data_IF_339055318107
#
_entry.id   IF_339055318107
#
_cell.length_a   1.000
_cell.length_b   1.000
_cell.length_c   1.000
_cell.angle_alpha   90.00
_cell.angle_beta   90.00
_cell.angle_gamma   90.00
#
_symmetry.space_group_name_H-M   'P 1'
#
loop_
_entity.id
_entity.type
_entity.pdbx_description
1 polymer ?
#
# COMPACT_ATOMS: atom_id res chain seq x y z
N UNK A 1 18.66 -26.56 -0.03
CA UNK A 1 18.08 -25.11 -0.23
C UNK A 1 16.78 -25.35 -0.31
N UNK A 2 16.17 -24.31 0.86
CA UNK A 2 14.89 -23.82 1.28
C UNK A 2 14.33 -22.85 -0.24
N UNK A 3 13.95 -23.74 -1.04
CA UNK A 3 12.84 -22.90 -1.84
C UNK A 3 11.72 -21.72 -1.12
N UNK A 4 12.44 -20.94 -0.95
CA UNK A 4 11.75 -19.37 -0.09
C UNK A 4 10.24 -19.81 -1.27
N UNK A 5 9.35 -19.73 -0.76
CA UNK A 5 7.73 -19.74 -1.15
C UNK A 5 7.55 -18.23 -1.80
N UNK A 6 7.00 -18.03 -3.01
CA UNK A 6 6.62 -17.25 -3.39
C UNK A 6 6.42 -15.68 -3.04
N UNK A 7 5.84 -15.95 -1.80
CA UNK A 7 5.41 -15.11 -0.74
C UNK A 7 6.26 -14.64 -0.60
N UNK A 8 7.34 -15.79 0.69
CA UNK A 8 8.73 -15.47 0.91
C UNK A 8 9.58 -14.25 0.34
N UNK A 9 9.30 -15.13 -1.22
CA UNK A 9 10.50 -13.60 -2.21
C UNK A 9 10.06 -12.39 -2.58
N UNK A 10 8.58 -12.36 -2.75
CA UNK A 10 8.20 -11.13 -2.29
C UNK A 10 8.05 -9.54 -1.29
N UNK A 11 7.86 -10.74 0.21
CA UNK A 11 8.15 -10.46 1.19
C UNK A 11 9.64 -9.63 1.43
N UNK A 12 10.95 -10.68 0.62
CA UNK A 12 11.81 -10.26 0.90
C UNK A 12 12.44 -9.14 -0.13
N UNK A 13 11.96 -8.86 -1.27
CA UNK A 13 11.73 -7.66 -2.76
C UNK A 13 11.13 -6.61 -1.42
N UNK A 14 10.55 -6.46 -0.58
CA UNK A 14 9.52 -5.46 -0.42
C UNK A 14 10.38 -4.74 0.64
N UNK A 15 11.29 -5.73 1.54
CA UNK A 15 12.41 -4.79 2.54
C UNK A 15 13.57 -4.03 1.62
N UNK A 16 13.79 -4.35 0.46
CA UNK A 16 14.36 -3.75 -0.40
C UNK A 16 13.98 -2.55 -0.93
N UNK A 17 13.14 -2.47 -0.98
CA UNK A 17 12.24 -1.17 -1.43
C UNK A 17 12.14 0.07 -0.20
N UNK A 18 12.41 -0.47 0.73
CA UNK A 18 12.31 0.47 2.52
C UNK A 18 13.71 0.90 2.17
N UNK A 19 14.67 0.10 1.73
CA UNK A 19 16.22 0.69 2.52
C UNK A 19 16.57 1.65 0.87
N UNK A 20 15.83 1.01 -0.70
CA UNK A 20 15.83 2.06 -2.21
C UNK A 20 15.17 3.57 -0.95
N UNK A 21 13.91 3.41 -0.64
CA UNK A 21 13.32 4.93 -0.04
C UNK A 21 14.28 5.46 1.01
N UNK A 22 14.71 4.95 1.67
CA UNK A 22 16.03 5.50 2.71
C UNK A 22 16.78 6.12 1.77
N UNK A 23 17.67 5.65 0.58
CA UNK A 23 18.58 6.01 -0.11
C UNK A 23 18.29 7.34 -1.01
N UNK A 24 16.58 7.45 -1.55
CA UNK A 24 16.35 8.79 -2.29
C UNK A 24 16.32 9.52 -1.49
N UNK A 25 15.20 9.14 0.01
CA UNK A 25 15.15 10.42 0.93
C UNK A 25 16.31 11.29 1.30
N UNK A 26 17.50 10.56 1.39
CA UNK A 26 18.94 11.02 1.58
C UNK A 26 19.44 12.13 0.33
N UNK A 27 19.25 11.37 -0.60
CA UNK A 27 19.78 12.18 -1.97
C UNK A 27 18.67 13.01 -2.25
N UNK A 28 17.48 13.37 -2.12
CA UNK A 28 16.63 14.29 -2.52
C UNK A 28 16.61 15.29 -0.97
N UNK A 29 17.44 15.31 -0.07
CA UNK A 29 17.10 15.98 0.99
C UNK A 29 15.45 15.67 1.70
N UNK A 30 14.84 14.82 1.75
CA UNK A 30 13.58 14.64 1.97
C UNK A 30 13.14 13.50 3.03
N UNK A 31 12.49 13.49 3.95
CA UNK A 31 11.92 12.36 4.25
C UNK A 31 10.14 12.10 4.02
N UNK A 32 9.60 10.87 4.02
CA UNK A 32 8.67 10.81 3.92
C UNK A 32 7.31 10.70 4.91
N UNK A 33 6.52 10.83 5.32
CA UNK A 33 6.03 11.08 6.71
C UNK A 33 5.21 9.80 6.60
N UNK A 34 4.98 9.45 5.33
CA UNK A 34 3.26 8.22 5.31
C UNK A 34 4.00 7.68 4.22
N UNK A 35 3.11 6.57 4.17
CA UNK A 35 3.73 5.36 3.16
C UNK A 35 2.20 4.66 2.31
N UNK A 36 1.86 4.99 1.84
CA UNK A 36 0.53 4.56 1.26
C UNK A 36 0.39 2.99 0.51
N UNK A 37 0.04 2.14 0.66
CA UNK A 37 0.20 1.05 -0.05
C UNK A 37 -1.25 0.53 -0.76
N UNK A 38 -1.61 -0.38 -1.71
CA UNK A 38 -2.68 -1.16 -1.97
C UNK A 38 -2.49 -2.55 -0.91
N UNK A 39 -3.75 -3.33 -0.15
CA UNK A 39 -3.38 -4.53 0.47
C UNK A 39 -4.73 -5.31 0.15
N UNK A 40 -4.31 -6.56 -0.38
CA UNK A 40 -5.15 -7.21 -0.60
C UNK A 40 -4.82 -8.73 -0.04
N UNK A 41 -3.55 -9.13 0.13
CA UNK A 41 -3.31 -10.38 0.57
C UNK A 41 -1.71 -10.33 1.82
N UNK A 42 -1.48 -8.54 1.86
CA UNK A 42 -0.99 -8.42 2.83
C UNK A 42 0.54 -8.92 2.78
N UNK A 43 1.39 -9.40 2.03
CA UNK A 43 2.76 -9.44 1.48
C UNK A 43 3.41 -8.37 1.34
N UNK A 44 3.52 -7.50 0.62
CA UNK A 44 3.58 -6.03 -0.10
C UNK A 44 3.82 -5.29 1.45
N UNK A 45 2.03 -4.46 2.14
CA UNK A 45 2.50 -4.10 3.29
C UNK A 45 3.50 -4.90 4.82
N UNK A 46 3.16 -5.92 4.61
CA UNK A 46 3.85 -6.43 5.99
C UNK A 46 5.12 -6.80 5.54
N UNK A 47 6.04 -6.71 4.30
CA UNK A 47 7.44 -6.66 3.81
C UNK A 47 7.86 -5.27 4.00
N UNK A 48 6.99 -4.01 3.60
CA UNK A 48 7.53 -2.77 4.07
C UNK A 48 7.32 -2.41 5.42
N UNK A 49 6.08 -2.82 6.22
CA UNK A 49 6.62 -2.81 7.66
C UNK A 49 7.84 -3.22 8.43
N UNK A 50 8.13 -4.38 8.38
CA UNK A 50 9.69 -4.86 8.92
C UNK A 50 10.76 -4.30 8.26
N UNK A 51 10.64 -3.64 6.85
CA UNK A 51 11.57 -3.12 6.05
C UNK A 51 11.81 -1.66 6.77
N UNK A 52 10.73 -0.92 7.29
CA UNK A 52 10.51 0.22 8.06
C UNK A 52 10.73 0.39 9.19
N UNK A 53 10.80 -0.84 9.96
CA UNK A 53 10.88 -0.71 11.48
C UNK A 53 12.08 -0.81 11.88
N UNK A 54 13.50 -0.95 11.27
CA UNK A 54 14.78 -0.70 11.43
C UNK A 54 14.97 0.91 11.78
N UNK A 55 13.72 1.95 10.93
CA UNK A 55 14.15 2.78 11.33
C UNK A 55 13.14 4.10 12.51
N UNK A 56 12.15 3.21 12.69
CA UNK A 56 10.69 3.25 13.56
C UNK A 56 9.25 3.67 12.65
N UNK A 57 9.71 3.52 11.72
CA UNK A 57 8.31 4.12 10.57
C UNK A 57 7.88 2.90 10.32
N UNK A 58 7.70 1.43 11.12
CA UNK A 58 6.76 0.66 10.70
C UNK A 58 5.23 1.19 10.57
N UNK A 59 4.80 2.19 11.94
CA UNK A 59 3.49 2.92 11.74
C UNK A 59 3.13 4.01 10.74
N UNK A 60 4.12 4.11 9.54
CA UNK A 60 4.24 5.35 8.69
C UNK A 60 3.67 4.27 7.74
N UNK A 61 3.39 2.96 7.26
CA UNK A 61 3.45 2.43 6.13
C UNK A 61 1.84 2.00 7.10
N UNK A 62 0.75 2.90 5.60
CA UNK A 62 -0.89 2.57 5.59
C UNK A 62 -1.10 2.08 4.78
N UNK A 63 -1.71 0.55 4.98
CA UNK A 63 -2.59 -0.11 4.03
C UNK A 63 -4.08 0.28 3.75
N UNK A 64 -4.46 0.62 2.83
CA UNK A 64 -5.50 0.84 2.40
C UNK A 64 -5.81 -0.65 1.63
N UNK A 65 -7.20 -1.47 2.04
CA UNK A 65 -8.13 -2.50 2.01
C UNK A 65 -8.61 -2.80 0.72
N UNK A 66 -8.30 -3.31 -0.18
CA UNK A 66 -9.01 -3.64 -1.44
C UNK A 66 -9.42 -4.74 -1.11
N UNK A 67 -9.45 -6.03 -0.20
CA UNK A 67 -10.05 -6.93 -0.41
C UNK A 67 -11.18 -7.22 -0.11
N UNK A 68 -12.06 -6.24 1.11
CA UNK A 68 -13.45 -6.22 1.19
C UNK A 68 -13.52 -7.21 2.69
N UNK A 69 -12.35 -7.62 3.11
CA UNK A 69 -12.27 -8.68 4.24
C UNK A 69 -11.54 -8.33 5.51
N UNK A 70 -12.09 -6.97 6.02
CA UNK A 70 -11.09 -6.57 7.21
C UNK A 70 -10.15 -7.29 8.28
N UNK A 71 -11.45 -8.34 8.60
CA UNK A 71 -10.34 -8.83 10.26
C UNK A 71 -10.05 -10.35 9.71
N UNK A 72 -9.94 -10.77 8.40
CA UNK A 72 -9.26 -11.47 7.92
C UNK A 72 -7.72 -11.41 7.56
N UNK A 73 -7.87 -10.03 6.76
CA UNK A 73 -6.67 -9.25 6.40
C UNK A 73 -5.69 -9.14 6.97
N UNK A 74 -6.16 -7.80 8.39
CA UNK A 74 -5.67 -7.52 10.07
C UNK A 74 -4.93 -8.75 10.22
N UNK A 75 -5.15 -10.32 10.41
CA UNK A 75 -4.99 -11.50 11.10
C UNK A 75 -3.33 -12.01 9.83
N UNK A 76 -3.98 -11.71 8.73
CA UNK A 76 -3.10 -12.57 7.85
C UNK A 76 -1.97 -11.29 7.69
N UNK A 77 -1.85 -10.31 7.56
CA UNK A 77 -0.94 -9.31 7.59
C UNK A 77 -0.15 -9.12 8.55
N UNK A 78 -0.60 -9.71 10.19
CA UNK A 78 -0.21 -9.94 11.23
C UNK A 78 0.86 -11.16 11.05
N UNK A 79 0.38 -12.43 10.51
CA UNK A 79 1.09 -13.29 10.61
C UNK A 79 2.29 -13.34 9.44
N UNK A 80 1.62 -12.53 8.61
CA UNK A 80 3.19 -12.54 7.61
C UNK A 80 4.41 -11.25 8.27
N UNK A 81 3.62 -10.22 8.90
CA UNK A 81 4.82 -9.65 9.58
C UNK A 81 5.70 -10.17 10.46
N UNK A 82 5.14 -10.88 11.23
CA UNK A 82 6.03 -11.63 12.60
C UNK A 82 6.84 -12.92 11.49
N UNK A 83 6.25 -13.32 10.95
CA UNK A 83 7.38 -14.82 10.13
C UNK A 83 8.44 -13.79 9.18
N UNK A 84 8.38 -12.64 9.20
CA UNK A 84 9.26 -12.12 8.12
C UNK A 84 10.02 -10.99 9.09
N UNK A 85 9.99 -10.64 10.50
CA UNK A 85 10.36 -10.16 11.22
C UNK A 85 11.08 -11.07 11.70
N UNK A 86 10.92 -12.50 12.11
CA UNK A 86 11.95 -13.67 12.22
C UNK A 86 12.62 -13.82 11.32
N UNK A 87 12.12 -14.09 9.87
CA UNK A 87 13.01 -14.43 8.88
C UNK A 87 14.51 -13.31 8.72
N UNK A 88 14.44 -12.48 9.41
CA UNK A 88 15.27 -11.73 9.23
C UNK A 88 16.01 -10.92 10.22
N UNK A 89 15.67 -11.74 11.20
CA UNK A 89 16.33 -11.45 12.40
C UNK A 89 16.19 -9.91 12.79
N UNK A 90 15.00 -9.46 12.97
CA UNK A 90 14.98 -7.76 13.32
C UNK A 90 15.44 -7.56 14.50
N UNK A 91 15.39 -7.67 15.64
CA UNK A 91 15.44 -7.56 16.72
C UNK A 91 14.57 -7.07 17.78
N UNK A 92 12.97 -6.61 16.80
CA UNK A 92 12.46 -5.93 18.18
C UNK A 92 10.92 -7.18 17.87
N UNK A 93 9.80 -6.98 18.41
CA UNK A 93 8.53 -7.04 18.29
C UNK A 93 7.69 -5.87 17.70
N UNK A 94 6.77 -6.10 16.55
CA UNK A 94 6.19 -4.99 16.05
C UNK A 94 4.85 -5.53 16.32
N UNK A 95 4.61 -4.13 16.96
CA UNK A 95 3.21 -4.05 17.68
C UNK A 95 2.44 -4.19 17.11
N UNK A 96 0.49 -4.47 17.76
CA UNK A 96 -0.37 -4.13 16.65
C UNK A 96 -0.68 -2.76 16.48
N UNK A 97 -0.39 -1.62 16.99
CA UNK A 97 -0.43 -0.35 16.54
C UNK A 97 0.57 0.35 15.77
N UNK A 98 1.17 -0.45 15.18
CA UNK A 98 2.07 -0.23 13.96
C UNK A 98 1.62 -0.80 13.09
N UNK A 99 0.69 -1.50 12.49
CA UNK A 99 0.01 -2.27 11.94
C UNK A 99 -1.07 -1.51 11.03
N UNK A 100 -1.21 -0.57 10.43
CA UNK A 100 -2.00 0.31 10.11
C UNK A 100 -2.71 -0.38 8.75
N UNK A 101 -4.54 -0.75 8.70
CA UNK A 101 -4.99 -1.17 7.61
C UNK A 101 -6.22 -0.50 7.79
N UNK A 102 -6.73 0.31 6.64
CA UNK A 102 -7.98 1.32 6.42
C UNK A 102 -8.92 0.58 5.64
N UNK A 103 -10.06 0.18 6.26
CA UNK A 103 -10.96 -0.94 5.46
C UNK A 103 -11.97 -0.49 4.45
N UNK A 104 -11.90 0.61 4.68
CA UNK A 104 -13.57 1.73 4.04
C UNK A 104 -13.66 1.95 2.97
N UNK A 105 -12.18 1.04 1.67
CA UNK A 105 -12.07 0.98 0.12
C UNK A 105 -12.49 0.49 -0.24
N UNK A 106 -12.83 -0.82 -0.14
CA UNK A 106 -12.76 -2.14 -1.00
C UNK A 106 -14.43 -2.14 -1.62
N UNK A 107 -15.31 -1.11 -1.54
CA UNK A 107 -16.46 -1.19 -1.57
C UNK A 107 -16.38 -0.44 -3.08
N UNK A 108 -17.27 -1.11 -4.02
CA UNK A 108 -18.79 -2.05 -3.61
C UNK A 108 -18.24 -3.45 -3.46
N UNK A 109 -16.87 -4.15 -4.18
CA UNK A 109 -16.65 -5.38 -4.14
C UNK A 109 -14.77 -5.49 -4.14
N UNK A 110 -14.25 -6.86 -4.16
CA UNK A 110 -12.98 -6.40 -4.82
C UNK A 110 -13.49 -7.07 -6.50
N UNK A 111 -12.52 -6.45 -7.01
CA UNK A 111 -12.37 -5.87 -8.49
C UNK A 111 -13.83 -4.95 -9.21
N UNK A 112 -14.65 -4.57 -8.25
CA UNK A 112 -15.42 -3.70 -8.88
C UNK A 112 -15.28 -2.21 -8.22
N UNK A 113 -15.18 -1.22 -8.90
CA UNK A 113 -15.03 -0.10 -8.59
C UNK A 113 -16.41 0.56 -8.17
N UNK A 114 -16.04 1.56 -7.42
CA UNK A 114 -17.21 2.63 -7.14
C UNK A 114 -16.76 3.37 -7.81
N UNK A 115 -18.05 4.72 -7.98
CA UNK A 115 -17.90 6.47 -8.45
C UNK A 115 -16.52 6.60 -7.75
N UNK A 116 -16.62 6.58 -7.02
CA UNK A 116 -15.30 7.52 -6.04
C UNK A 116 -14.39 7.04 -6.77
N UNK A 117 -13.94 5.85 -6.83
CA UNK A 117 -12.53 4.51 -7.56
C UNK A 117 -12.16 5.28 -8.62
N UNK A 118 -13.36 5.69 -9.45
CA UNK A 118 -13.40 6.06 -10.71
C UNK A 118 -12.77 7.58 -10.65
N UNK A 119 -13.20 8.50 -9.96
CA UNK A 119 -13.17 9.90 -9.39
C UNK A 119 -11.53 10.05 -9.04
N UNK A 120 -10.93 8.81 -8.47
CA UNK A 120 -9.74 8.88 -8.03
C UNK A 120 -8.40 8.63 -8.95
N UNK A 121 -9.39 7.67 -10.02
CA UNK A 121 -8.69 7.33 -11.34
C UNK A 121 -8.06 8.64 -12.30
N UNK A 122 -9.32 8.90 -12.37
CA UNK A 122 -9.22 10.03 -13.15
C UNK A 122 -8.27 11.72 -13.03
N UNK A 123 -8.85 11.89 -12.09
CA UNK A 123 -7.63 12.69 -10.85
C UNK A 123 -6.36 12.01 -11.21
N UNK A 124 -5.98 11.52 -10.80
CA UNK A 124 -4.60 10.70 -10.91
C UNK A 124 -3.95 10.96 -11.90
N UNK A 125 -4.77 10.83 -13.42
CA UNK A 125 -4.33 10.46 -14.73
C UNK A 125 -4.70 12.22 -15.30
N UNK A 126 -5.13 12.93 -14.93
CA UNK A 126 -5.31 14.26 -15.34
C UNK A 126 -4.39 15.04 -14.82
N UNK A 127 -3.59 15.25 -13.32
CA UNK A 127 -3.45 16.17 -12.58
C UNK A 127 -1.31 15.77 -12.67
N UNK A 128 -1.77 14.41 -12.96
CA UNK A 128 -0.15 13.53 -12.58
C UNK A 128 0.51 13.03 -13.56
N UNK A 129 -0.72 12.52 -14.19
CA UNK A 129 -0.53 11.78 -15.80
C UNK A 129 -0.38 10.00 -15.27
N UNK A 130 -0.54 10.12 -14.07
CA UNK A 130 -0.64 8.48 -13.47
C UNK A 130 -1.96 7.77 -13.70
N UNK A 131 -1.35 6.63 -14.70
CA UNK A 131 -2.95 5.69 -14.33
C UNK A 131 -2.56 4.36 -13.63
N UNK A 132 -3.62 4.68 -13.06
CA UNK A 132 -4.03 3.65 -11.60
C UNK A 132 -5.17 2.52 -12.22
N UNK A 133 -5.54 1.29 -11.96
CA UNK A 133 -6.34 -0.07 -12.10
C UNK A 133 -7.28 0.04 -11.22
N UNK A 134 -8.18 -0.12 -11.48
CA UNK A 134 -9.62 0.26 -10.97
C UNK A 134 -9.65 -1.28 -9.59
N UNK A 135 -9.06 -1.90 -9.87
CA UNK A 135 -8.93 -3.49 -8.78
C UNK A 135 -8.32 -2.95 -7.66
N UNK A 136 -6.73 -2.38 -7.41
CA UNK A 136 -5.88 -2.11 -6.49
C UNK A 136 -5.42 -1.38 -6.29
N UNK A 137 -4.72 0.08 -7.15
CA UNK A 137 -4.45 1.14 -7.17
C UNK A 137 -5.41 2.33 -7.36
N UNK A 138 -6.37 2.20 -8.43
CA UNK A 138 -7.13 3.08 -8.04
C UNK A 138 -8.30 3.22 -6.63
N UNK A 139 -8.51 2.03 -6.08
CA UNK A 139 -8.92 1.82 -4.52
C UNK A 139 -8.29 2.56 -3.18
N UNK A 140 -6.60 2.35 -3.50
CA UNK A 140 -5.96 3.03 -2.67
C UNK A 140 -5.61 4.20 -2.63
N UNK A 141 -5.76 4.65 -4.32
CA UNK A 141 -5.51 6.09 -4.37
C UNK A 141 -6.75 7.21 -4.02
N UNK A 142 -7.96 6.30 -3.81
CA UNK A 142 -9.39 6.96 -3.55
C UNK A 142 -8.97 7.29 -1.49
N UNK A 143 -8.58 5.68 -1.56
CA UNK A 143 -8.42 5.87 0.59
C UNK A 143 -7.33 7.18 0.47
N UNK A 144 -6.39 7.12 0.27
CA UNK A 144 -4.84 8.31 0.12
C UNK A 144 -5.77 9.91 -0.24
N UNK A 145 -6.92 10.11 -1.16
CA UNK A 145 -7.32 11.17 -1.54
C UNK A 145 -8.12 11.77 -0.44
N UNK A 146 -9.25 10.62 0.09
CA UNK A 146 -10.07 10.89 1.23
C UNK A 146 -9.71 10.90 2.71
N UNK A 147 -8.70 9.82 3.01
CA UNK A 147 -7.79 10.45 4.08
C UNK A 147 -7.08 12.07 4.23
N UNK A 148 -6.86 12.52 3.13
CA UNK A 148 -6.14 13.84 3.13
C UNK A 148 -7.25 14.73 2.90
N UNK A 149 -8.37 14.77 2.46
CA UNK A 149 -9.64 15.86 2.24
C UNK A 149 -9.80 15.25 4.37
N UNK A 150 -10.22 14.49 4.62
CA UNK A 150 -10.58 14.04 6.23
C UNK A 150 -9.45 15.11 6.99
N UNK A 151 -8.44 15.18 6.58
CA UNK A 151 -7.54 16.05 7.26
C UNK A 151 -6.61 14.87 8.23
N UNK A 152 -6.43 13.48 7.65
CA UNK A 152 -6.23 12.10 8.41
C UNK A 152 -4.26 12.55 8.61
N UNK A 153 -3.90 13.13 7.39
CA UNK A 153 -2.21 13.39 7.26
C UNK A 153 -2.41 14.86 8.17
N UNK A 154 -1.06 15.11 8.92
CA UNK A 154 -0.70 16.38 8.89
C UNK A 154 -0.53 17.33 8.05
N UNK A 155 -0.84 18.43 8.02
CA UNK A 155 -0.63 19.54 7.25
C UNK A 155 0.64 20.08 6.39
N UNK A 156 1.36 19.71 5.87
CA UNK A 156 2.53 19.54 4.83
C UNK A 156 3.08 18.48 5.02
N UNK A 157 3.05 17.38 5.50
CA UNK A 157 3.29 15.79 5.44
C UNK A 157 3.88 15.46 4.13
N UNK A 158 4.89 14.97 3.79
CA UNK A 158 4.84 14.54 2.73
C UNK A 158 4.50 12.75 2.66
N UNK A 159 4.10 12.46 1.77
CA UNK A 159 3.09 10.97 1.12
C UNK A 159 3.96 10.48 0.34
N UNK A 160 4.37 9.25 0.18
CA UNK A 160 4.76 8.14 -0.59
C UNK A 160 3.89 6.99 -1.06
N UNK A 161 3.67 7.72 -2.36
CA UNK A 161 2.42 6.83 -2.63
C UNK A 161 3.43 5.21 -3.58
N UNK A 162 3.03 4.55 -3.00
CA UNK A 162 3.46 3.07 -3.71
C UNK A 162 2.41 2.53 -4.50
N UNK A 163 3.36 2.62 -5.83
CA UNK A 163 2.13 2.73 -7.27
C UNK A 163 2.64 1.58 -7.27
N UNK A 164 2.45 0.08 -7.76
CA UNK A 164 2.60 -1.18 -7.79
C UNK A 164 2.43 -1.74 -9.31
N UNK A 165 1.86 -1.31 -9.58
CA UNK A 165 1.49 -1.97 -11.25
C UNK A 165 0.18 -1.67 -11.17
N UNK A 166 -0.33 -3.00 -11.66
CA UNK A 166 -1.70 -3.36 -12.75
C UNK A 166 -2.49 -2.37 -13.34
N UNK A 167 -1.59 -0.72 -14.27
CA UNK A 167 -2.20 -0.47 -15.14
C UNK A 167 -2.75 -1.31 -16.57
N UNK A 168 -2.11 -2.75 -16.79
CA UNK A 168 -2.80 -3.41 -17.61
C UNK A 168 -4.21 -3.57 -17.69
N UNK A 169 -4.75 -3.96 -16.64
CA UNK A 169 -5.80 -4.19 -16.20
C UNK A 169 -7.02 -2.62 -16.28
N UNK A 170 -6.54 -1.72 -16.56
CA UNK A 170 -7.69 -0.69 -17.27
C UNK A 170 -8.14 -1.24 -18.54
N UNK A 171 -7.58 -2.11 -19.18
CA UNK A 171 -8.17 -2.23 -20.54
C UNK A 171 -9.12 -3.39 -20.48
N UNK A 172 -9.30 -4.05 -19.12
CA UNK A 172 -10.83 -4.88 -18.60
C UNK A 172 -11.54 -3.86 -18.43
N UNK A 173 -11.15 -2.59 -18.21
CA UNK A 173 -12.57 -1.79 -17.78
C UNK A 173 -13.02 -0.91 -18.63
N UNK A 174 -12.79 -1.45 -20.43
CA UNK A 174 -12.41 0.31 -21.18
C UNK A 174 -13.96 0.77 -21.64
N UNK A 175 -14.74 -0.34 -21.30
CA UNK A 175 -16.45 -0.02 -21.02
C UNK A 175 -16.39 1.72 -20.59
N UNK A 176 -15.64 1.88 -18.85
CA UNK A 176 -15.79 2.77 -17.66
C UNK A 176 -15.19 3.72 -18.39
N UNK A 177 -14.20 4.11 -19.05
CA UNK A 177 -13.77 4.74 -19.00
C UNK A 177 -13.65 5.16 -20.61
N UNK A 178 -14.34 4.96 -21.84
CA UNK A 178 -14.20 5.57 -22.62
C UNK A 178 -15.84 6.79 -23.16
N UNK A 179 -16.38 6.84 -21.87
CA UNK A 179 -17.24 7.76 -22.64
C UNK A 179 -17.37 9.14 -21.30
N UNK A 180 -16.28 8.98 -20.45
CA UNK A 180 -15.81 9.83 -19.37
C UNK A 180 -14.88 11.14 -19.97
#
# INVERSE_FOLDING_TARGET
THRLSSAASDVYKRQGFAEEVRMQEKELSLKFDYIIVCVVTGSTQAGMIVGFAEDDRAHRVIGIDGSGTPDKLVKQVREIVDNTADLVELGRTIRDDEIIIIPDYAYPAYGVPSEETNEAIRMAAKTEAMITDPVYEGKSMQGMIDLARKGYFKKGSKILYAHLGGVPAINGYSYTYRNG
#
